data_IF_450404792498
#
_entry.id   IF_450404792498
#
_cell.length_a   1.000
_cell.length_b   1.000
_cell.length_c   1.000
_cell.angle_alpha   90.00
_cell.angle_beta   90.00
_cell.angle_gamma   90.00
#
_symmetry.space_group_name_H-M   'P 1'
#
loop_
_entity.id
_entity.type
_entity.pdbx_description
1 polymer ?
#
# COMPACT_ATOMS: atom_id res chain seq x y z
N UNK A 1 4.81 16.90 -0.18
CA UNK A 1 4.21 17.32 0.76
C UNK A 1 3.85 15.82 1.59
N UNK A 2 3.82 16.08 2.73
CA UNK A 2 3.84 15.25 3.76
C UNK A 2 1.94 14.55 3.79
N UNK A 3 2.02 13.28 4.21
CA UNK A 3 0.59 12.74 4.56
C UNK A 3 0.84 11.93 6.27
N UNK A 4 -0.48 11.65 6.55
CA UNK A 4 -0.14 10.87 7.30
C UNK A 4 0.03 9.07 7.23
N UNK A 5 -1.29 9.25 6.41
CA UNK A 5 -0.86 7.84 6.15
C UNK A 5 -1.32 7.60 4.88
N UNK A 6 -0.34 6.41 4.26
CA UNK A 6 -0.34 5.64 2.82
C UNK A 6 -0.83 4.40 2.85
N UNK A 7 -1.68 4.22 2.12
CA UNK A 7 -2.18 2.69 1.54
C UNK A 7 -1.72 2.42 0.25
N UNK A 8 -1.00 0.90 0.45
CA UNK A 8 -0.56 0.31 -0.73
C UNK A 8 -1.62 -0.95 -1.10
N UNK A 9 -1.81 -1.10 -2.15
CA UNK A 9 -2.78 -2.48 -2.41
C UNK A 9 -2.59 -2.71 -4.28
N UNK A 10 -2.40 -4.57 -4.46
CA UNK A 10 -2.40 -4.53 -5.57
C UNK A 10 -3.75 -4.23 -6.76
N UNK A 11 -4.56 -3.75 -6.32
CA UNK A 11 -5.66 -3.14 -7.12
C UNK A 11 -6.91 -1.98 -6.19
N UNK A 12 -7.95 -2.60 -6.06
CA UNK A 12 -9.07 -1.03 -5.57
C UNK A 12 -9.48 -2.15 -4.37
N UNK A 13 -9.34 -3.03 -3.78
CA UNK A 13 -9.91 -4.18 -2.81
C UNK A 13 -9.51 -3.84 -1.32
N UNK A 14 -8.39 -2.39 -0.88
CA UNK A 14 -8.17 -1.74 0.20
C UNK A 14 -8.84 -0.34 0.29
N UNK A 15 -9.56 -0.01 -0.44
CA UNK A 15 -10.27 1.11 -0.33
C UNK A 15 -11.06 1.21 0.73
N UNK A 16 -11.76 0.15 0.70
CA UNK A 16 -13.02 0.36 2.03
C UNK A 16 -12.29 0.79 3.26
N UNK A 17 -10.76 -0.29 3.39
CA UNK A 17 -10.57 0.23 4.94
C UNK A 17 -9.89 1.26 5.15
N UNK A 18 -8.94 2.30 3.84
CA UNK A 18 -8.63 3.37 4.00
C UNK A 18 -10.51 4.46 4.51
N UNK A 19 -10.96 4.48 3.51
CA UNK A 19 -12.77 4.52 4.34
C UNK A 19 -13.01 4.90 5.88
N UNK A 20 -12.75 3.58 5.96
CA UNK A 20 -13.10 3.04 7.28
C UNK A 20 -12.10 3.83 8.40
N UNK A 21 -10.58 4.12 8.11
CA UNK A 21 -9.89 4.71 8.68
C UNK A 21 -10.26 6.23 8.69
N UNK A 22 -10.69 7.00 7.83
CA UNK A 22 -11.28 8.22 7.21
C UNK A 22 -12.48 8.70 8.23
N UNK A 23 -13.49 7.21 8.17
CA UNK A 23 -14.45 7.71 9.36
C UNK A 23 -14.14 8.17 10.90
N UNK A 24 -12.53 7.10 10.97
CA UNK A 24 -12.21 7.07 12.50
C UNK A 24 -11.65 8.40 12.49
N UNK A 25 -11.07 8.91 11.61
CA UNK A 25 -9.77 9.87 11.90
C UNK A 25 -10.12 10.68 10.69
N UNK A 26 -11.25 11.55 10.44
CA UNK A 26 -11.85 12.37 9.51
C UNK A 26 -10.39 13.43 8.81
N UNK A 27 -9.89 14.31 9.88
CA UNK A 27 -9.02 15.24 9.52
C UNK A 27 -7.73 14.45 9.20
N UNK A 28 -7.13 13.44 9.39
CA UNK A 28 -6.41 12.60 8.56
C UNK A 28 -6.12 12.73 7.30
N UNK A 29 -4.98 13.10 6.58
CA UNK A 29 -4.48 12.71 4.97
C UNK A 29 -4.23 11.81 4.55
N UNK A 30 -4.95 11.23 3.78
CA UNK A 30 -4.60 9.98 3.61
C UNK A 30 -4.36 9.86 2.12
N UNK A 31 -3.42 8.85 1.21
CA UNK A 31 -3.44 8.45 -0.14
C UNK A 31 -3.14 6.99 -0.33
N UNK A 32 -3.67 6.56 -1.52
CA UNK A 32 -3.86 5.29 -1.65
C UNK A 32 -3.39 4.92 -2.99
N UNK A 33 -2.37 3.73 -3.09
CA UNK A 33 -1.57 3.66 -4.37
C UNK A 33 -2.10 1.83 -4.51
N UNK A 34 -2.97 2.20 -5.60
CA UNK A 34 -3.05 0.44 -6.35
C UNK A 34 -2.54 0.55 -7.43
N UNK A 35 -1.35 -0.86 -7.10
CA UNK A 35 -0.53 -1.35 -8.08
C UNK A 35 -1.08 -2.50 -9.27
N UNK A 36 -1.69 -1.71 -9.95
CA UNK A 36 -2.43 -2.15 -11.10
C UNK A 36 -1.55 -2.67 -12.24
N UNK A 37 -0.11 -2.37 -12.22
CA UNK A 37 0.98 -2.90 -13.22
C UNK A 37 1.35 -3.65 -13.09
N UNK A 38 1.24 -3.75 -11.67
CA UNK A 38 1.85 -5.56 -11.51
C UNK A 38 0.78 -6.42 -11.23
N UNK A 39 -0.98 -6.21 -11.16
CA UNK A 39 -2.06 -6.72 -11.11
C UNK A 39 -2.11 -7.88 -11.75
N UNK A 40 -2.68 -9.53 -11.36
CA UNK A 40 -2.96 -9.55 -10.02
C UNK A 40 -1.44 -10.02 -9.07
N UNK A 41 -1.49 -9.75 -8.24
CA UNK A 41 -0.02 -10.16 -7.44
C UNK A 41 -0.18 -12.08 -6.61
N UNK A 42 -1.42 -12.78 -6.94
CA UNK A 42 -1.05 -14.19 -6.42
C UNK A 42 -0.81 -15.12 -7.62
N UNK A 43 -0.34 -14.29 -8.83
CA UNK A 43 0.15 -15.24 -10.05
C UNK A 43 1.44 -15.18 -9.53
N UNK A 44 2.02 -13.94 -9.00
CA UNK A 44 3.72 -13.93 -9.22
C UNK A 44 4.06 -14.52 -8.07
N UNK A 45 5.44 -14.99 -8.12
CA UNK A 45 6.20 -15.59 -7.44
C UNK A 45 6.59 -14.84 -6.12
N UNK A 46 7.15 -15.07 -4.92
CA UNK A 46 7.21 -14.66 -3.94
C UNK A 46 8.32 -13.58 -3.92
N UNK A 47 9.49 -13.39 -4.93
CA UNK A 47 10.12 -12.26 -5.36
C UNK A 47 10.14 -11.84 -6.04
N UNK A 48 9.19 -12.16 -6.99
CA UNK A 48 8.33 -10.86 -7.83
C UNK A 48 7.83 -9.92 -7.07
N UNK A 49 6.85 -10.17 -5.65
CA UNK A 49 5.70 -9.49 -4.98
C UNK A 49 7.05 -8.75 -4.44
N UNK A 50 7.78 -9.25 -3.61
CA UNK A 50 8.48 -8.30 -2.70
C UNK A 50 9.31 -7.56 -3.38
N UNK A 51 9.79 -7.28 -4.85
CA UNK A 51 10.64 -6.36 -5.41
C UNK A 51 9.46 -5.40 -5.99
N UNK A 52 8.68 -6.12 -6.25
CA UNK A 52 7.35 -5.09 -7.18
C UNK A 52 6.56 -4.09 -5.73
N UNK A 53 6.71 -4.43 -4.58
CA UNK A 53 5.83 -4.18 -3.28
C UNK A 53 6.89 -3.53 -2.85
N UNK A 54 8.36 -3.20 -2.92
CA UNK A 54 9.63 -2.59 -2.05
C UNK A 54 9.65 -1.51 -3.47
N UNK A 55 9.21 -1.80 -4.24
CA UNK A 55 9.74 -0.33 -5.56
C UNK A 55 8.24 0.62 -5.43
N UNK A 56 7.02 -0.26 -4.87
CA UNK A 56 5.53 1.07 -4.40
C UNK A 56 6.14 1.25 -3.24
N UNK A 57 6.63 0.91 -2.30
CA UNK A 57 7.07 1.55 -0.78
C UNK A 57 7.86 2.56 -1.31
N UNK A 58 8.94 2.66 -2.17
CA UNK A 58 9.58 3.51 -2.62
C UNK A 58 9.32 4.64 -3.25
N UNK A 59 8.29 4.40 -4.13
CA UNK A 59 7.68 5.69 -4.62
C UNK A 59 6.72 6.22 -3.65
N UNK A 60 6.06 5.57 -3.27
CA UNK A 60 5.45 6.41 -1.80
C UNK A 60 6.09 7.55 -0.95
N UNK A 61 7.43 6.89 -0.49
CA UNK A 61 7.82 7.67 0.51
C UNK A 61 8.21 8.66 0.40
N UNK A 62 8.88 8.38 -1.37
CA UNK A 62 9.63 9.31 -2.02
C UNK A 62 8.23 10.55 -2.64
N UNK A 63 7.16 10.39 -3.04
CA UNK A 63 6.06 11.20 -3.35
C UNK A 63 5.51 12.16 -2.01
N UNK A 64 4.84 11.11 -1.11
CA UNK A 64 4.22 11.87 0.11
C UNK A 64 4.77 11.35 1.39
N UNK A 65 6.06 10.78 1.61
CA UNK A 65 6.54 10.86 3.30
C UNK A 65 5.46 10.35 4.15
N UNK A 66 4.73 9.58 4.23
CA UNK A 66 3.66 9.50 5.05
C UNK A 66 4.14 9.09 6.43
N UNK A 67 3.62 9.42 7.13
CA UNK A 67 4.07 9.14 8.82
C UNK A 67 3.51 7.47 9.07
N UNK A 68 2.96 7.08 8.39
CA UNK A 68 2.11 5.72 8.63
C UNK A 68 2.07 4.95 6.99
N UNK A 69 2.59 3.86 6.72
CA UNK A 69 2.43 3.45 5.31
C UNK A 69 1.67 2.01 5.79
N UNK A 70 0.04 1.89 5.09
CA UNK A 70 -0.83 0.64 5.40
C UNK A 70 -0.56 -0.62 4.09
N UNK A 71 -0.13 -1.54 4.27
CA UNK A 71 -0.37 -2.61 3.36
C UNK A 71 -1.58 -3.18 3.33
N UNK A 72 -2.27 -2.97 2.52
CA UNK A 72 -3.67 -2.94 2.28
C UNK A 72 -3.89 -4.44 2.03
N UNK A 73 -3.27 -5.10 0.90
CA UNK A 73 -3.52 -6.34 0.05
C UNK A 73 -2.72 -7.35 1.32
N UNK A 74 -3.41 -8.69 1.13
CA UNK A 74 -3.41 -9.64 2.22
C UNK A 74 -1.90 -10.34 1.29
N UNK A 75 -2.12 -10.63 0.04
CA UNK A 75 -0.74 -10.97 -0.61
C UNK A 75 0.37 -10.27 -0.07
N UNK A 76 0.35 -9.26 -0.30
CA UNK A 76 1.39 -8.86 -0.20
C UNK A 76 1.77 -8.80 1.67
N UNK A 77 1.08 -8.38 2.38
CA UNK A 77 1.44 -8.73 3.64
C UNK A 77 1.33 -9.88 4.29
N UNK A 78 1.51 -11.08 3.41
CA UNK A 78 1.82 -12.11 4.05
C UNK A 78 3.12 -12.59 3.14
N UNK A 79 3.92 -12.32 1.92
CA UNK A 79 4.28 -12.65 1.39
C UNK A 79 6.03 -11.86 1.15
N UNK A 80 5.71 -10.50 1.88
CA UNK A 80 6.68 -8.90 1.62
C UNK A 80 7.01 -8.13 2.70
N UNK A 81 5.92 -8.46 3.95
CA UNK A 81 5.79 -7.40 4.71
C UNK A 81 6.97 -7.24 5.89
N UNK A 82 7.29 -9.31 6.11
CA UNK A 82 9.00 -9.06 6.49
C UNK A 82 10.19 -8.23 5.86
N UNK A 83 9.99 -7.74 4.74
CA UNK A 83 11.35 -7.44 3.52
C UNK A 83 11.19 -5.96 3.24
N UNK A 84 9.52 -5.33 3.85
CA UNK A 84 9.37 -4.17 3.72
C UNK A 84 9.79 -2.64 4.29
#
# INVERSE_FOLDING_TARGET
MGVDFAFLDSGTGGIPYMLALKEKFPNASCVYLGDTAHFPYGQKTPQEIVSAASQAVKLIEQKWSPKTLVVACNTISVTALDDL
#
